data_IF_601772108758
#
_entry.id   IF_601772108758
#
_cell.length_a   1.000
_cell.length_b   1.000
_cell.length_c   1.000
_cell.angle_alpha   90.00
_cell.angle_beta   90.00
_cell.angle_gamma   90.00
#
_symmetry.space_group_name_H-M   'P 1'
#
loop_
_entity.id
_entity.type
_entity.pdbx_description
1 polymer ?
#
# COMPACT_ATOMS: atom_id res chain seq x y z
N UNK A 1 -1.53 -89.99 35.73
CA UNK A 1 -1.74 -89.21 34.11
C UNK A 1 -2.30 -88.11 34.28
N UNK A 2 -1.36 -87.05 34.70
CA UNK A 2 -2.16 -85.66 35.04
C UNK A 2 -1.38 -85.19 33.96
N UNK A 3 -2.83 -84.51 33.44
CA UNK A 3 -2.97 -83.31 32.15
C UNK A 3 -3.19 -82.18 33.25
N UNK A 4 -2.15 -81.06 33.53
CA UNK A 4 -2.33 -80.10 34.18
C UNK A 4 -2.28 -78.96 32.27
N UNK A 5 -3.84 -78.67 32.53
CA UNK A 5 -4.21 -77.41 31.34
C UNK A 5 -3.86 -76.20 31.99
N UNK A 6 -2.76 -76.00 31.64
CA UNK A 6 -2.14 -73.62 31.62
C UNK A 6 -3.61 -73.19 30.60
N UNK A 7 -4.09 -71.98 31.49
CA UNK A 7 -4.73 -70.97 31.26
C UNK A 7 -4.01 -70.48 31.18
N UNK A 8 -3.17 -69.97 29.61
CA UNK A 8 -2.81 -68.25 29.49
C UNK A 8 -3.70 -67.64 29.27
N UNK A 9 -3.96 -66.98 30.30
CA UNK A 9 -4.93 -65.48 30.43
C UNK A 9 -3.98 -64.32 29.56
N UNK A 10 -4.57 -64.00 28.19
CA UNK A 10 -4.81 -63.40 27.20
C UNK A 10 -5.20 -61.70 28.03
N UNK A 11 -3.87 -60.93 28.38
CA UNK A 11 -4.68 -59.35 28.89
C UNK A 11 -4.75 -59.18 28.16
N UNK A 12 -5.90 -58.45 27.50
CA UNK A 12 -6.27 -57.51 26.30
C UNK A 12 -5.85 -55.70 26.75
N UNK A 13 -4.90 -55.47 26.47
CA UNK A 13 -4.67 -53.90 27.03
C UNK A 13 -5.51 -53.26 25.83
N UNK A 14 -6.48 -52.70 26.13
CA UNK A 14 -7.45 -51.98 25.69
C UNK A 14 -6.56 -50.45 25.47
N UNK A 15 -5.99 -50.15 24.50
CA UNK A 15 -5.04 -48.88 24.11
C UNK A 15 -6.54 -47.94 23.75
N UNK A 16 -6.69 -47.21 24.32
CA UNK A 16 -7.34 -45.95 24.16
C UNK A 16 -6.73 -44.88 23.51
N UNK A 17 -6.97 -44.31 22.24
CA UNK A 17 -6.15 -43.24 21.59
C UNK A 17 -7.06 -42.40 22.26
N UNK A 18 -5.93 -41.12 22.87
CA UNK A 18 -5.83 -40.09 23.96
C UNK A 18 -5.92 -39.17 22.54
N UNK A 19 -7.38 -38.87 22.09
CA UNK A 19 -7.55 -37.49 20.80
C UNK A 19 -7.10 -36.48 21.94
N UNK A 20 -5.63 -35.90 21.36
CA UNK A 20 -4.97 -34.20 22.04
C UNK A 20 -6.01 -33.79 20.83
N UNK A 21 -7.02 -33.04 21.14
CA UNK A 21 -7.69 -32.18 20.92
C UNK A 21 -6.59 -30.61 21.06
N UNK A 22 -5.83 -30.60 20.10
CA UNK A 22 -5.14 -29.05 19.58
C UNK A 22 -6.08 -28.39 19.51
N UNK A 23 -6.81 -27.36 20.46
CA UNK A 23 -7.76 -26.20 20.05
C UNK A 23 -6.57 -25.30 19.73
N UNK A 24 -6.11 -25.34 18.22
CA UNK A 24 -5.61 -23.64 17.70
C UNK A 24 -5.99 -22.64 18.21
N UNK A 25 -5.71 -21.73 19.01
CA UNK A 25 -6.14 -20.50 18.99
C UNK A 25 -6.28 -19.76 18.11
N UNK A 26 -7.11 -19.41 17.65
CA UNK A 26 -7.69 -18.55 16.32
C UNK A 26 -7.11 -17.11 16.89
N UNK A 27 -5.99 -17.10 16.89
CA UNK A 27 -5.37 -15.37 16.62
C UNK A 27 -5.68 -15.00 15.64
N UNK A 28 -6.99 -14.52 15.33
CA UNK A 28 -6.82 -13.36 14.32
C UNK A 28 -6.45 -12.61 14.34
N UNK A 29 -5.39 -12.70 13.13
CA UNK A 29 -4.14 -11.58 12.89
C UNK A 29 -5.19 -10.77 12.56
N UNK A 30 -5.30 -9.77 13.59
CA UNK A 30 -6.11 -8.67 13.38
C UNK A 30 -4.96 -7.49 12.39
N UNK A 31 -4.12 -7.67 11.01
CA UNK A 31 -3.93 -7.02 10.45
C UNK A 31 -4.56 -5.79 10.94
N UNK A 32 -3.44 -5.11 11.95
CA UNK A 32 -3.92 -3.16 11.83
C UNK A 32 -3.10 -3.05 10.64
N UNK A 33 -3.88 -2.45 9.83
CA UNK A 33 -3.69 -1.87 8.29
C UNK A 33 -2.97 -0.73 9.00
N UNK A 34 -1.66 -0.94 9.25
CA UNK A 34 -0.70 0.13 9.67
C UNK A 34 -1.13 1.37 8.03
N UNK A 35 -1.16 2.52 8.06
CA UNK A 35 -1.87 3.37 7.59
C UNK A 35 -0.47 3.75 6.75
N UNK A 36 0.04 3.30 5.73
CA UNK A 36 1.28 3.80 4.41
C UNK A 36 1.48 5.13 5.05
N UNK A 37 2.32 5.30 4.52
CA UNK A 37 2.96 7.06 4.74
C UNK A 37 2.96 7.72 3.55
N UNK A 38 2.97 6.89 2.34
CA UNK A 38 2.45 6.72 0.96
C UNK A 38 1.28 5.98 0.06
N UNK A 39 0.65 6.69 -0.36
CA UNK A 39 -0.56 6.16 -1.16
C UNK A 39 -0.62 5.24 -2.13
N UNK A 40 -0.93 4.26 -1.97
CA UNK A 40 -0.12 3.41 -3.89
C UNK A 40 -1.56 3.23 -4.39
N UNK A 41 -3.04 3.62 -4.18
CA UNK A 41 -4.17 3.31 -4.50
C UNK A 41 -4.57 1.65 -4.84
N UNK A 42 -4.07 1.20 -3.71
CA UNK A 42 -4.01 -0.35 -4.08
C UNK A 42 -2.79 -0.87 -4.95
N UNK A 43 -2.64 -0.35 -5.47
CA UNK A 43 -0.99 -0.96 -6.67
C UNK A 43 0.11 -1.54 -5.59
N UNK A 44 1.55 -1.92 -6.07
CA UNK A 44 2.67 -2.00 -5.65
C UNK A 44 3.42 -0.83 -5.92
N UNK A 45 3.18 0.52 -6.30
CA UNK A 45 3.43 1.92 -6.41
C UNK A 45 2.87 2.93 -6.06
N UNK A 46 3.41 3.86 -5.34
CA UNK A 46 3.36 5.27 -5.21
C UNK A 46 2.23 5.68 -6.51
N UNK A 47 1.52 6.27 -5.89
CA UNK A 47 0.59 7.49 -7.21
C UNK A 47 0.27 6.29 -7.80
N UNK A 48 -0.38 5.25 -7.80
CA UNK A 48 -0.57 3.81 -8.89
C UNK A 48 0.30 4.11 -9.74
N UNK A 49 1.89 4.04 -9.79
CA UNK A 49 2.72 4.34 -10.42
C UNK A 49 2.79 5.11 -11.69
N UNK A 50 2.32 6.09 -11.39
CA UNK A 50 2.56 7.54 -12.27
C UNK A 50 3.65 8.33 -12.15
N UNK A 51 4.55 8.62 -12.72
CA UNK A 51 6.01 9.16 -12.80
C UNK A 51 5.63 10.60 -11.86
N UNK A 52 5.90 10.67 -11.03
CA UNK A 52 5.45 12.53 -10.29
C UNK A 52 6.46 13.00 -10.91
N UNK A 53 7.93 12.74 -11.20
CA UNK A 53 8.44 13.80 -12.28
C UNK A 53 7.84 14.03 -13.29
N UNK A 54 6.89 13.87 -14.13
CA UNK A 54 6.48 14.12 -14.93
C UNK A 54 5.66 15.01 -14.92
N UNK A 55 4.78 15.70 -14.09
CA UNK A 55 4.10 16.26 -14.05
C UNK A 55 4.96 17.98 -13.75
N UNK A 56 6.17 18.08 -13.05
CA UNK A 56 6.82 19.22 -13.18
C UNK A 56 7.82 19.47 -14.36
N UNK A 57 7.72 18.58 -15.46
CA UNK A 57 8.87 18.32 -16.05
C UNK A 57 7.54 18.65 -17.48
N UNK A 58 7.07 17.69 -17.76
CA UNK A 58 6.32 17.64 -19.00
C UNK A 58 4.61 18.27 -18.62
N UNK A 59 4.06 18.76 -18.00
CA UNK A 59 2.90 19.39 -17.36
C UNK A 59 1.99 18.21 -18.08
N UNK A 60 1.92 17.06 -17.33
CA UNK A 60 1.86 15.78 -17.98
C UNK A 60 1.58 14.85 -16.97
N UNK A 61 0.45 13.72 -16.40
CA UNK A 61 0.56 12.51 -16.06
C UNK A 61 1.02 11.38 -17.52
N UNK A 62 2.35 10.87 -16.70
CA UNK A 62 2.59 9.85 -17.48
C UNK A 62 2.93 8.64 -16.71
N UNK A 63 2.16 7.47 -17.02
CA UNK A 63 2.56 6.07 -16.54
C UNK A 63 3.86 6.02 -16.59
N UNK A 64 4.40 5.75 -15.41
CA UNK A 64 6.21 4.95 -15.41
C UNK A 64 6.14 3.26 -16.26
N UNK A 65 6.99 3.30 -16.70
CA UNK A 65 7.69 1.99 -16.63
C UNK A 65 8.26 1.01 -15.51
N UNK A 66 7.83 -0.67 -15.66
CA UNK A 66 9.29 -1.10 -14.78
C UNK A 66 10.02 -1.07 -14.83
N UNK A 67 11.11 -1.14 -16.08
CA UNK A 67 12.33 -0.71 -16.18
C UNK A 67 12.74 0.39 -15.49
N UNK A 68 11.91 1.56 -14.85
CA UNK A 68 12.68 2.78 -13.98
C UNK A 68 12.29 2.66 -12.86
N UNK A 69 12.54 1.61 -12.11
CA UNK A 69 11.90 1.53 -10.54
C UNK A 69 12.70 1.60 -9.66
N UNK A 70 12.49 2.37 -8.56
CA UNK A 70 13.29 3.25 -7.62
C UNK A 70 12.21 2.82 -6.14
N UNK A 71 12.91 2.48 -5.15
CA UNK A 71 13.11 2.65 -3.81
C UNK A 71 13.52 3.48 -2.82
N UNK A 72 12.41 4.43 -2.60
CA UNK A 72 12.37 5.27 -1.57
C UNK A 72 11.32 5.75 -0.41
N UNK A 73 12.07 5.89 0.76
CA UNK A 73 11.21 5.76 1.94
C UNK A 73 10.40 4.65 2.31
N UNK A 74 10.69 3.43 1.95
CA UNK A 74 9.99 2.03 2.18
C UNK A 74 9.35 1.98 1.02
N UNK A 75 8.93 2.75 -0.09
CA UNK A 75 8.13 2.62 -0.91
C UNK A 75 8.58 2.31 -2.57
N UNK A 76 7.85 1.44 -3.50
CA UNK A 76 8.55 1.57 -4.91
C UNK A 76 7.95 2.51 -5.53
N UNK A 77 8.45 3.42 -6.31
CA UNK A 77 8.32 4.55 -7.70
C UNK A 77 8.51 4.08 -8.86
N UNK A 78 7.46 4.33 -9.84
CA UNK A 78 7.50 4.20 -10.71
C UNK A 78 8.03 5.35 -11.83
N UNK A 79 8.94 5.76 -12.77
CA UNK A 79 9.13 6.77 -13.72
C UNK A 79 9.45 6.10 -15.61
N UNK A 80 9.07 7.05 -16.08
CA UNK A 80 8.70 6.78 -17.27
C UNK A 80 10.09 7.24 -18.09
N UNK A 81 11.00 7.66 -17.44
CA UNK A 81 12.84 7.22 -18.09
C UNK A 81 13.77 7.12 -16.85
N UNK A 82 14.67 6.64 -17.44
CA UNK A 82 16.02 6.47 -16.29
C UNK A 82 16.57 8.21 -15.68
N UNK A 83 16.11 9.26 -16.77
CA UNK A 83 16.41 10.49 -16.43
C UNK A 83 15.48 10.93 -15.07
N UNK A 84 14.19 10.67 -15.44
CA UNK A 84 13.06 11.46 -14.29
C UNK A 84 13.33 10.00 -13.20
N UNK A 85 13.81 9.00 -13.09
CA UNK A 85 14.40 8.24 -12.01
C UNK A 85 15.29 9.14 -11.29
N UNK A 86 16.42 9.71 -11.93
CA UNK A 86 17.92 9.90 -11.36
C UNK A 86 17.06 11.49 -11.03
N UNK A 87 16.67 12.11 -11.89
CA UNK A 87 15.72 13.40 -10.98
C UNK A 87 15.40 13.24 -9.91
N UNK A 88 14.39 12.12 -9.11
CA UNK A 88 13.97 11.82 -7.91
C UNK A 88 14.68 11.02 -7.09
N UNK A 89 15.60 10.80 -7.18
CA UNK A 89 16.32 10.01 -6.43
C UNK A 89 17.57 11.21 -6.07
N UNK A 90 17.71 11.68 -6.53
CA UNK A 90 18.75 13.11 -6.68
C UNK A 90 17.62 14.03 -5.65
N UNK A 91 16.65 14.51 -5.29
CA UNK A 91 15.92 14.95 -4.43
C UNK A 91 14.40 14.85 -4.12
N UNK A 92 13.74 13.39 -3.52
CA UNK A 92 13.02 13.02 -4.14
C UNK A 92 11.65 14.06 -3.34
N UNK A 93 12.09 14.98 -2.24
CA UNK A 93 11.55 15.65 -1.44
C UNK A 93 10.54 16.89 -2.49
N UNK A 94 11.55 17.44 -3.51
CA UNK A 94 10.85 18.05 -4.49
C UNK A 94 9.98 17.79 -5.33
N UNK A 95 9.83 16.10 -5.55
CA UNK A 95 9.08 15.63 -6.65
C UNK A 95 8.00 15.23 -5.84
N UNK A 96 7.99 14.13 -4.79
CA UNK A 96 7.15 14.18 -4.04
C UNK A 96 5.77 14.48 -3.91
N UNK A 97 4.63 14.02 -4.20
CA UNK A 97 3.63 14.45 -4.12
C UNK A 97 3.27 14.87 -2.25
N UNK A 98 2.61 16.15 -2.42
CA UNK A 98 2.14 16.34 -1.09
C UNK A 98 0.92 15.21 -0.34
N UNK A 99 1.19 15.64 1.03
CA UNK A 99 0.01 14.41 1.94
C UNK A 99 0.24 12.84 1.32
N UNK A 100 1.64 12.81 0.71
CA UNK A 100 1.71 11.30 0.90
C UNK A 100 0.89 10.18 -0.31
N UNK A 101 0.90 11.51 -1.16
CA UNK A 101 0.13 10.67 -2.33
C UNK A 101 -1.74 10.89 -1.99
N UNK A 102 -1.82 11.38 -0.81
CA UNK A 102 -3.49 10.94 -0.68
C UNK A 102 -4.24 12.28 -1.38
N UNK A 103 -5.87 12.02 -1.44
CA UNK A 103 -6.10 13.33 -1.83
C UNK A 103 -6.04 14.42 -0.90
N UNK A 104 -5.85 15.61 -1.56
CA UNK A 104 -5.58 17.42 -1.11
C UNK A 104 -6.53 17.57 -0.48
N UNK A 105 -7.65 17.59 -0.84
CA UNK A 105 -9.24 17.91 -0.51
C UNK A 105 -9.68 16.87 0.49
N UNK A 106 -9.28 15.58 1.07
CA UNK A 106 -9.90 14.80 1.95
C UNK A 106 -9.32 15.24 3.18
N UNK A 107 -7.44 15.19 2.96
CA UNK A 107 -6.35 15.25 3.97
C UNK A 107 -7.16 16.97 4.38
N UNK A 108 -7.10 17.98 3.73
CA UNK A 108 -8.06 19.15 4.64
C UNK A 108 -9.17 19.14 5.17
N UNK A 109 -9.89 18.22 5.23
CA UNK A 109 -11.31 17.55 5.58
C UNK A 109 -11.35 16.94 6.97
N UNK A 110 -9.44 16.38 7.04
CA UNK A 110 -9.89 15.57 8.22
C UNK A 110 -9.23 13.55 7.95
N UNK A 111 -10.12 13.54 6.45
CA UNK A 111 -9.69 11.97 6.52
C UNK A 111 -8.59 11.77 4.84
N UNK A 112 -8.59 10.51 5.12
CA UNK A 112 -7.77 10.26 3.56
C UNK A 112 -8.79 9.41 2.92
N UNK A 113 -8.54 9.69 1.21
CA UNK A 113 -9.16 8.97 0.49
C UNK A 113 -7.82 8.81 -0.79
N UNK A 114 -8.32 7.88 -1.63
CA UNK A 114 -7.66 7.45 -3.24
C UNK A 114 -7.65 8.91 -3.97
N UNK A 115 -6.59 8.64 -5.00
CA UNK A 115 -6.59 9.78 -5.71
C UNK A 115 -6.77 9.39 -7.18
N UNK A 116 -6.95 10.14 -8.31
CA UNK A 116 -7.28 10.06 -9.90
C UNK A 116 -6.10 10.93 -10.77
N UNK A 117 -4.66 10.43 -10.29
CA UNK A 117 -3.47 10.62 -10.72
C UNK A 117 -3.31 11.13 -12.21
N UNK A 118 -4.22 10.56 -12.77
CA UNK A 118 -4.19 11.02 -14.79
C UNK A 118 -4.77 12.09 -14.84
N UNK A 119 -5.97 12.29 -14.59
CA UNK A 119 -6.64 13.78 -14.93
C UNK A 119 -7.14 14.95 -13.13
N UNK A 120 -6.30 14.54 -12.14
CA UNK A 120 -6.67 15.25 -10.85
C UNK A 120 -5.86 16.00 -9.89
N UNK A 121 -5.36 16.46 -10.58
CA UNK A 121 -3.48 16.98 -10.19
C UNK A 121 -3.55 17.90 -10.69
N UNK A 122 -2.42 19.10 -9.63
CA UNK A 122 -1.90 20.67 -10.02
C UNK A 122 -0.87 20.37 -9.56
N UNK A 123 0.14 21.10 -9.66
CA UNK A 123 1.54 21.86 -9.78
C UNK A 123 1.26 22.92 -9.27
N UNK A 124 1.32 23.42 -7.58
CA UNK A 124 1.07 24.96 -7.38
C UNK A 124 2.75 25.02 -6.12
N UNK A 125 3.47 26.59 -6.08
CA UNK A 125 4.18 26.48 -5.66
C UNK A 125 5.43 25.46 -5.98
N UNK A 126 5.70 24.47 -6.69
CA UNK A 126 6.33 23.90 -6.77
C UNK A 126 6.17 22.61 -5.71
N UNK A 127 4.37 22.62 -5.89
CA UNK A 127 4.16 21.46 -5.27
C UNK A 127 3.44 20.06 -5.67
N UNK A 128 3.55 19.17 -5.85
CA UNK A 128 2.55 18.06 -6.78
C UNK A 128 1.00 17.81 -5.67
N UNK A 129 -0.07 18.24 -5.98
CA UNK A 129 -1.05 17.76 -5.09
C UNK A 129 -2.10 16.83 -6.09
N UNK A 130 -2.66 16.11 -5.20
CA UNK A 130 -3.33 14.87 -6.22
C UNK A 130 -4.95 14.91 -5.50
N UNK A 131 -5.82 14.62 -6.18
CA UNK A 131 -7.90 14.59 -5.46
C UNK A 131 -8.05 13.47 -6.27
N UNK A 132 -9.15 13.23 -5.47
CA UNK A 132 -9.77 11.58 -5.64
C UNK A 132 -10.42 11.83 -7.77
N UNK A 133 -10.39 13.04 -7.62
CA UNK A 133 -11.91 13.27 -9.38
C UNK A 133 -11.34 14.72 -9.82
N UNK A 134 -12.03 14.63 -10.90
CA UNK A 134 -11.92 16.42 -11.06
C UNK A 134 -12.62 17.26 -10.91
N UNK A 135 -14.13 16.48 -10.25
CA UNK A 135 -14.96 17.34 -9.43
C UNK A 135 -14.15 17.74 -8.01
N UNK A 136 -13.64 16.64 -7.49
CA UNK A 136 -12.58 16.93 -6.24
C UNK A 136 -11.90 18.45 -6.44
N UNK A 137 -11.15 18.01 -7.44
CA UNK A 137 -9.99 18.46 -7.60
C UNK A 137 -10.80 20.38 -7.94
N UNK A 138 -11.83 20.65 -8.49
CA UNK A 138 -12.20 21.53 -8.63
C UNK A 138 -12.48 22.36 -7.04
N UNK A 139 -13.14 21.64 -6.41
CA UNK A 139 -13.56 21.70 -4.82
C UNK A 139 -12.42 22.07 -4.08
N UNK A 140 -11.58 21.66 -4.27
CA UNK A 140 -10.48 21.81 -3.58
C UNK A 140 -9.65 22.50 -4.00
N UNK A 141 -9.58 23.36 -5.37
CA UNK A 141 -9.06 24.80 -5.69
C UNK A 141 -10.19 25.90 -5.32
N UNK A 142 -11.59 25.71 -4.84
CA UNK A 142 -12.06 26.63 -4.19
C UNK A 142 -12.55 26.87 -2.85
N UNK A 143 -11.67 25.49 -2.51
CA UNK A 143 -11.62 25.95 -0.99
C UNK A 143 -10.19 26.37 -0.24
N UNK A 144 -9.01 26.38 -1.54
CA UNK A 144 -7.78 26.75 -1.00
C UNK A 144 -7.27 27.67 -1.81
N UNK A 145 -7.88 28.90 -1.93
CA UNK A 145 -7.34 29.94 -2.84
C UNK A 145 -6.00 30.52 -2.83
N UNK A 146 -5.37 30.12 -1.76
CA UNK A 146 -3.91 30.29 -1.34
C UNK A 146 -2.79 29.27 -1.92
N UNK A 147 -3.83 28.08 -2.04
CA UNK A 147 -3.11 27.31 -2.68
C UNK A 147 -2.84 27.23 -4.11
N UNK A 148 -3.62 28.55 -5.09
CA UNK A 148 -3.11 28.58 -6.14
C UNK A 148 -2.62 29.96 -6.64
N UNK A 149 -2.06 30.57 -5.63
CA UNK A 149 -1.17 31.65 -5.48
C UNK A 149 0.04 31.16 -5.12
#
# INVERSE_FOLDING_TARGET
MNNLIIMKRIFFFLIIPIVISTSVPSDSLAITQKKTKWNTNGSAFVNDGYDVVSYFKNNKAVKGDKSFTEEWDEHMWLFASKLHADLFMNNPVKYAPQFGSYCSWAVSHGYSASVSPEDSWEVVDKKLYLNFSPSVHRSWQADNPAAIE
#
